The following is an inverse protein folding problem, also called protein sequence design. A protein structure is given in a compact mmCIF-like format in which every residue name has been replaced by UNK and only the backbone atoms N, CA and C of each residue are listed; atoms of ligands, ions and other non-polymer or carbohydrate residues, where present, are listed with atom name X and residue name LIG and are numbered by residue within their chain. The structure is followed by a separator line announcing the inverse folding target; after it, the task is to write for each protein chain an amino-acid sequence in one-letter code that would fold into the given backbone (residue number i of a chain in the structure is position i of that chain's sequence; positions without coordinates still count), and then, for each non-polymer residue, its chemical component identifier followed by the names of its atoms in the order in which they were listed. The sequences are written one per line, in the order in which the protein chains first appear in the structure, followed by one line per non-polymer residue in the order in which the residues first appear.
data_IF_108670875920
#
_entry.id   IF_108670875920
#
_cell.length_a   1.000
_cell.length_b   1.000
_cell.length_c   1.000
_cell.angle_alpha   90.00
_cell.angle_beta   90.00
_cell.angle_gamma   90.00
#
_symmetry.space_group_name_H-M   'P 1'
#
loop_
_entity.id
_entity.type
_entity.pdbx_description
1 polymer ?
#
# COMPACT_ATOMS: atom_id res chain seq x y z
N UNK A 1 -5.52 -19.34 6.81
CA UNK A 1 -5.59 -18.33 6.99
C UNK A 1 -5.93 -17.76 5.27
N UNK A 2 -6.93 -17.43 5.12
CA UNK A 2 -6.66 -17.05 3.92
C UNK A 2 -6.00 -15.77 3.10
N UNK A 3 -5.70 -15.40 2.16
CA UNK A 3 -5.08 -14.16 1.58
C UNK A 3 -6.29 -12.81 2.04
N UNK A 4 -7.06 -12.85 1.83
CA UNK A 4 -8.31 -12.08 2.21
C UNK A 4 -8.44 -11.88 3.44
N UNK A 5 -8.21 -12.76 4.58
CA UNK A 5 -8.52 -12.46 6.19
C UNK A 5 -7.00 -12.37 6.20
N UNK A 6 -5.64 -12.31 5.75
CA UNK A 6 -4.45 -11.48 6.10
C UNK A 6 -4.44 -10.35 5.68
N UNK A 7 -5.15 -10.05 4.41
CA UNK A 7 -5.17 -8.77 3.99
C UNK A 7 -6.05 -7.52 5.11
N UNK A 8 -6.92 -8.26 5.61
CA UNK A 8 -7.94 -7.57 6.30
C UNK A 8 -7.48 -6.89 7.69
N UNK A 9 -6.48 -8.37 8.22
CA UNK A 9 -5.91 -7.81 9.54
C UNK A 9 -5.07 -6.92 9.10
N UNK A 10 -4.11 -7.00 8.24
CA UNK A 10 -3.18 -6.08 7.35
C UNK A 10 -3.46 -4.65 7.74
N UNK A 11 -4.69 -4.34 6.93
CA UNK A 11 -5.27 -3.42 6.74
C UNK A 11 -6.20 -2.34 8.04
N UNK A 12 -6.19 -3.53 9.26
CA UNK A 12 -6.43 -3.19 10.51
C UNK A 12 -5.81 -2.64 11.46
N UNK A 13 -4.29 -2.66 11.42
CA UNK A 13 -3.01 -2.96 11.68
C UNK A 13 -2.89 -1.26 12.57
N UNK A 14 -3.02 -1.21 13.44
CA UNK A 14 -2.54 -0.05 14.64
C UNK A 14 -1.49 -0.20 14.79
N UNK A 15 -0.81 -0.70 15.34
CA UNK A 15 0.53 -0.74 15.99
C UNK A 15 1.16 0.02 16.15
N UNK A 16 1.94 1.07 15.04
CA UNK A 16 2.54 2.33 14.85
C UNK A 16 1.98 3.92 14.94
N UNK A 17 0.32 3.66 15.48
CA UNK A 17 -0.49 4.73 14.83
C UNK A 17 -0.07 6.02 15.43
N UNK A 18 0.56 5.73 17.27
CA UNK A 18 0.47 6.91 17.73
C UNK A 18 2.19 7.77 17.56
N UNK A 19 3.14 6.88 16.79
CA UNK A 19 4.44 6.90 16.74
C UNK A 19 4.33 8.13 15.19
N UNK A 20 3.06 8.03 14.50
CA UNK A 20 3.03 8.52 12.89
C UNK A 20 2.38 10.13 12.87
N UNK A 21 2.79 10.61 12.06
CA UNK A 21 2.49 12.23 11.98
C UNK A 21 0.82 12.46 11.62
N UNK A 22 0.48 11.08 10.92
CA UNK A 22 -1.06 10.67 10.22
C UNK A 22 -1.24 9.80 10.23
N UNK A 23 -1.14 9.18 11.68
CA UNK A 23 -1.53 8.65 12.20
C UNK A 23 -1.66 6.72 11.01
N UNK A 24 -1.90 5.37 11.29
CA UNK A 24 -1.60 4.30 10.64
C UNK A 24 -2.80 4.44 9.62
N UNK A 25 -2.19 4.57 8.66
CA UNK A 25 -3.13 3.36 7.07
C UNK A 25 -2.08 2.86 6.24
N UNK A 26 -2.53 1.23 6.84
CA UNK A 26 -1.67 0.49 5.78
C UNK A 26 -1.96 0.02 4.27
N UNK A 27 -1.36 0.69 3.49
CA UNK A 27 -1.58 0.60 1.95
C UNK A 27 -0.82 -0.36 1.54
N UNK A 28 -1.92 -1.77 1.10
CA UNK A 28 -1.14 -2.72 0.50
C UNK A 28 -2.47 -3.58 -0.53
N UNK A 29 -2.19 -3.92 -1.67
CA UNK A 29 -2.69 -5.07 -2.51
C UNK A 29 -1.29 -6.11 -2.85
N UNK A 30 -2.50 -7.27 -3.07
CA UNK A 30 -2.10 -8.35 -3.33
C UNK A 30 -2.92 -9.49 -4.33
N UNK A 31 -2.90 -9.85 -4.99
CA UNK A 31 -3.56 -11.02 -5.28
C UNK A 31 -2.99 -12.74 -5.70
N UNK A 32 -3.50 -13.54 -5.42
CA UNK A 32 -2.76 -15.01 -5.51
C UNK A 32 -1.87 -15.51 -6.80
N UNK A 33 -2.28 -14.82 -7.91
CA UNK A 33 -2.30 -14.96 -9.39
C UNK A 33 -0.59 -13.95 -10.13
N UNK A 34 -0.74 -13.33 -8.77
CA UNK A 34 0.37 -11.42 -9.26
C UNK A 34 1.35 -12.87 -10.15
N UNK A 35 2.54 -11.90 -11.02
CA UNK A 35 3.61 -12.26 -11.04
C UNK A 35 4.38 -11.71 -10.67
N UNK A 36 4.48 -10.39 -10.34
CA UNK A 36 5.35 -9.23 -10.32
C UNK A 36 4.89 -8.85 -8.61
N UNK A 37 6.15 -8.63 -8.14
CA UNK A 37 5.90 -7.80 -6.98
C UNK A 37 6.67 -6.69 -6.93
N UNK A 38 6.50 -6.00 -6.17
CA UNK A 38 6.50 -4.45 -6.53
C UNK A 38 6.22 -3.80 -4.70
N UNK A 39 7.93 -3.55 -4.49
CA UNK A 39 8.06 -3.19 -3.10
C UNK A 39 8.49 -1.44 -3.10
N UNK A 40 7.48 -0.62 -2.68
CA UNK A 40 7.65 0.68 -2.43
C UNK A 40 8.95 1.05 -0.87
N UNK A 41 8.94 2.42 -0.58
CA UNK A 41 9.53 2.33 0.71
C UNK A 41 8.56 2.95 1.73
N UNK A 42 7.30 3.65 1.38
CA UNK A 42 6.06 4.09 2.24
C UNK A 42 5.08 4.87 1.56
N UNK A 43 3.97 4.57 1.89
CA UNK A 43 3.32 5.83 1.23
C UNK A 43 3.35 7.36 1.67
N UNK A 44 3.32 8.16 0.35
CA UNK A 44 3.30 9.44 0.61
C UNK A 44 2.10 9.92 0.52
N UNK A 45 1.55 11.12 1.27
CA UNK A 45 0.36 11.93 1.29
C UNK A 45 -0.49 11.97 0.77
N UNK A 46 -0.60 11.55 -0.60
CA UNK A 46 -1.60 11.87 -1.62
C UNK A 46 -2.15 9.68 -1.59
N UNK A 47 -1.23 8.91 -1.17
CA UNK A 47 -1.92 7.62 -1.22
C UNK A 47 -1.97 7.42 -0.10
N UNK A 48 -1.45 7.85 1.31
CA UNK A 48 -2.20 8.14 2.40
C UNK A 48 -3.78 8.50 2.48
N UNK A 49 -3.71 9.74 1.94
CA UNK A 49 -5.17 10.73 1.81
C UNK A 49 -6.34 9.38 0.87
N UNK A 50 -5.70 8.57 -0.52
CA UNK A 50 -6.75 8.12 -1.14
C UNK A 50 -6.71 6.40 -0.81
N UNK A 51 -5.90 5.70 -0.29
CA UNK A 51 -5.62 4.37 0.14
C UNK A 51 -5.16 3.64 -0.79
N UNK A 52 -4.99 4.50 -2.42
CA UNK A 52 -4.58 3.66 -3.53
C UNK A 52 -3.46 3.63 -3.99
N UNK A 53 -2.94 2.62 -3.63
CA UNK A 53 -1.65 2.17 -4.03
C UNK A 53 -1.00 2.73 -5.28
N UNK A 54 0.73 3.64 -5.19
CA UNK A 54 0.79 4.01 -6.50
C UNK A 54 -0.22 5.02 -6.98
N UNK A 55 -0.92 5.90 -6.66
CA UNK A 55 -1.72 6.62 -6.81
C UNK A 55 -1.26 8.24 -6.97
N UNK A 56 0.10 8.15 -7.31
CA UNK A 56 0.43 9.55 -7.38
C UNK A 56 1.88 9.76 -8.25
N UNK A 57 2.34 11.42 -8.73
CA UNK A 57 3.02 11.53 -9.84
C UNK A 57 4.58 10.15 -10.11
N UNK A 58 4.92 9.31 -8.79
CA UNK A 58 5.64 8.18 -8.11
C UNK A 58 5.34 7.03 -9.35
N UNK A 59 3.83 6.53 -9.02
CA UNK A 59 3.01 5.78 -9.84
C UNK A 59 2.73 6.03 -11.36
N UNK A 60 2.78 7.35 -11.42
CA UNK A 60 3.07 7.79 -12.91
C UNK A 60 4.19 7.45 -13.54
N UNK A 61 5.33 7.38 -13.11
CA UNK A 61 6.73 7.24 -13.89
C UNK A 61 6.97 5.73 -12.97
N UNK A 62 6.46 5.44 -12.52
CA UNK A 62 6.57 3.49 -12.65
C UNK A 62 5.52 2.61 -13.39
N UNK A 63 4.48 2.96 -14.20
CA UNK A 63 4.00 2.99 -15.01
C UNK A 63 4.35 2.83 -16.09
N UNK A 64 4.88 3.89 -16.33
CA UNK A 64 5.83 4.31 -17.96
C UNK A 64 7.03 3.76 -17.62
N UNK A 65 7.32 2.95 -16.63
CA UNK A 65 8.79 2.08 -16.78
C UNK A 65 8.07 0.37 -16.99
N UNK A 66 6.83 -0.06 -16.77
CA UNK A 66 6.46 -1.33 -16.86
C UNK A 66 5.59 -1.34 -17.92
N UNK A 67 5.60 -0.36 -19.04
CA UNK A 67 5.28 -0.87 -20.11
C UNK A 67 6.62 -1.00 -21.39
#
# INVERSE_FOLDING_TARGET
MSLENLLQQVRACQICAESLPLGANPVVQAGKNARILIIGQAPGTKVHSTSIPWNDPSGDRLRQWLD
#
